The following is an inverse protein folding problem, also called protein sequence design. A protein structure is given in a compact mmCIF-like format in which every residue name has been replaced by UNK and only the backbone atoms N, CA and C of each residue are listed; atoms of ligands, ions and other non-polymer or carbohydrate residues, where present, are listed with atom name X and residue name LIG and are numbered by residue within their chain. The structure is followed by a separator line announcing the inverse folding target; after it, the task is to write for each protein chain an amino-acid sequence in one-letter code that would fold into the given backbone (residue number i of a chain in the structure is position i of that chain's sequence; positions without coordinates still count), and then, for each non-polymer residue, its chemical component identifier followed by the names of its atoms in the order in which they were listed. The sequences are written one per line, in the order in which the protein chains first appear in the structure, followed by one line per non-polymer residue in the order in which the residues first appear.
data_IF_613506126739
#
_entry.id   IF_613506126739
#
_cell.length_a   1.000
_cell.length_b   1.000
_cell.length_c   1.000
_cell.angle_alpha   90.00
_cell.angle_beta   90.00
_cell.angle_gamma   90.00
#
_symmetry.space_group_name_H-M   'P 1'
#
loop_
_entity.id
_entity.type
_entity.pdbx_description
1 polymer ?
#
# COMPACT_ATOMS: atom_id res chain seq x y z
N UNK A 1 9.80 30.61 -0.65
CA UNK A 1 9.77 30.08 -1.70
C UNK A 1 10.79 29.21 -1.78
N UNK A 2 12.28 29.13 -1.81
CA UNK A 2 13.40 29.05 -1.65
C UNK A 2 14.07 27.24 -0.63
N UNK A 3 13.36 28.18 0.53
CA UNK A 3 13.03 27.22 1.97
C UNK A 3 12.21 26.05 1.66
N UNK A 4 11.32 25.99 1.15
CA UNK A 4 10.44 25.46 0.80
C UNK A 4 10.43 24.16 -0.36
N UNK A 5 11.59 24.41 -1.50
CA UNK A 5 12.55 23.79 -2.16
C UNK A 5 12.99 22.83 -1.65
N UNK A 6 13.96 23.75 -0.36
CA UNK A 6 15.30 23.28 0.34
C UNK A 6 14.65 21.91 1.37
N UNK A 7 13.58 22.11 1.68
CA UNK A 7 12.67 20.81 2.69
C UNK A 7 12.45 19.85 1.51
N UNK A 8 11.89 20.06 0.49
CA UNK A 8 11.23 18.74 -0.42
C UNK A 8 12.67 18.07 -1.15
N UNK A 9 13.81 18.72 -1.46
CA UNK A 9 15.30 18.33 -1.87
C UNK A 9 15.34 17.40 -0.34
N UNK A 10 15.81 17.87 0.43
CA UNK A 10 16.26 17.07 1.89
C UNK A 10 15.26 15.76 2.19
N UNK A 11 14.13 16.07 2.17
CA UNK A 11 12.86 15.05 1.72
C UNK A 11 13.13 13.84 0.85
N UNK A 12 13.16 13.97 -0.44
CA UNK A 12 13.72 13.64 -1.50
C UNK A 12 14.76 12.34 -1.40
N UNK A 13 15.93 12.75 -0.55
CA UNK A 13 17.07 12.59 -0.56
C UNK A 13 17.63 11.91 0.97
N UNK A 14 16.32 11.84 1.71
CA UNK A 14 16.29 11.07 2.94
C UNK A 14 15.53 9.83 2.66
N UNK A 15 14.98 10.00 1.52
CA UNK A 15 13.81 8.29 1.20
C UNK A 15 14.77 7.84 0.60
N UNK A 16 15.36 8.74 -0.77
CA UNK A 16 16.06 8.01 -1.45
C UNK A 16 17.04 7.09 -0.28
N UNK A 17 17.66 7.61 0.32
CA UNK A 17 18.98 7.07 1.47
C UNK A 17 17.96 5.62 2.27
N UNK A 18 17.16 5.81 2.82
CA UNK A 18 15.89 4.79 2.86
C UNK A 18 16.23 3.35 2.48
N UNK A 19 15.51 4.00 1.46
CA UNK A 19 15.14 2.88 0.26
C UNK A 19 16.70 1.73 -0.29
N UNK A 20 17.40 2.67 -0.12
CA UNK A 20 18.91 2.27 -0.92
C UNK A 20 19.18 1.17 0.03
N UNK A 21 19.09 1.83 1.58
CA UNK A 21 19.97 0.96 2.81
C UNK A 21 18.96 -0.48 2.78
N UNK A 22 17.72 -0.14 2.78
CA UNK A 22 16.41 -1.34 2.88
C UNK A 22 16.80 -2.58 1.75
N UNK A 23 17.40 -1.70 0.51
CA UNK A 23 17.16 -2.97 -0.37
C UNK A 23 18.84 -3.51 -0.70
N UNK A 24 19.52 -2.90 0.39
CA UNK A 24 20.77 -3.33 0.62
C UNK A 24 21.10 -4.12 1.38
N UNK A 25 20.32 -3.90 2.63
CA UNK A 25 20.17 -4.34 4.00
C UNK A 25 19.53 -5.82 3.64
N UNK A 26 18.43 -6.10 2.43
CA UNK A 26 17.62 -7.18 2.46
C UNK A 26 18.49 -8.18 1.28
N UNK A 27 19.59 -7.80 0.35
CA UNK A 27 20.42 -7.99 -0.04
C UNK A 27 21.05 -9.44 0.37
N UNK A 28 21.56 -8.67 1.58
CA UNK A 28 22.76 -9.59 2.57
C UNK A 28 22.57 -10.69 3.18
N UNK A 29 20.65 -10.81 3.23
CA UNK A 29 20.04 -11.67 4.01
C UNK A 29 19.30 -13.21 2.91
N UNK A 30 19.63 -13.13 1.82
CA UNK A 30 19.39 -14.21 0.64
C UNK A 30 19.99 -14.93 0.30
N UNK A 31 20.79 -15.19 0.56
CA UNK A 31 22.44 -16.11 0.56
C UNK A 31 21.91 -17.63 -0.19
N UNK A 32 20.90 -17.83 -1.31
CA UNK A 32 20.52 -18.91 -1.56
C UNK A 32 19.71 -18.76 -3.28
N UNK A 33 19.43 -17.42 -3.89
CA UNK A 33 18.71 -17.22 -5.06
C UNK A 33 19.96 -16.57 -5.58
N UNK A 34 19.69 -17.68 -7.04
CA UNK A 34 20.72 -17.42 -8.38
C UNK A 34 20.72 -16.95 -9.09
N UNK A 35 20.04 -15.20 -9.31
CA UNK A 35 20.60 -14.17 -10.07
C UNK A 35 20.66 -12.73 -9.40
N UNK A 36 22.14 -12.87 -9.32
CA UNK A 36 22.73 -11.12 -9.33
C UNK A 36 22.09 -10.53 -10.33
N UNK A 37 20.85 -9.86 -9.63
CA UNK A 37 20.19 -8.97 -10.42
C UNK A 37 19.38 -7.70 -9.16
N UNK A 38 20.08 -8.01 -8.25
CA UNK A 38 19.52 -6.88 -7.03
C UNK A 38 20.14 -5.66 -7.13
N UNK A 39 21.47 -5.83 -7.27
CA UNK A 39 22.30 -4.13 -7.12
C UNK A 39 22.38 -3.65 -7.83
N UNK A 40 21.69 -3.25 -9.17
CA UNK A 40 20.32 -2.55 -10.38
C UNK A 40 19.78 -2.59 -9.67
N UNK A 41 18.46 -3.01 -8.56
CA UNK A 41 17.04 -3.01 -8.55
C UNK A 41 16.54 -1.39 -8.05
N UNK A 42 17.37 -0.85 -7.50
CA UNK A 42 17.22 0.36 -7.45
C UNK A 42 17.29 1.41 -8.34
N UNK A 43 18.45 1.17 -9.14
CA UNK A 43 18.45 1.94 -10.49
C UNK A 43 17.04 1.63 -11.19
N UNK A 44 16.43 0.34 -11.32
CA UNK A 44 15.51 0.04 -12.24
C UNK A 44 13.98 0.42 -11.23
N UNK A 45 14.01 0.76 -10.48
CA UNK A 45 13.25 1.28 -9.81
C UNK A 45 12.78 2.81 -10.60
N UNK A 46 13.73 3.47 -10.02
CA UNK A 46 13.72 5.00 -10.49
C UNK A 46 13.45 5.45 -11.70
N UNK A 47 13.67 4.08 -12.79
CA UNK A 47 14.08 4.29 -14.36
C UNK A 47 11.91 4.72 -14.39
N UNK A 48 11.79 3.60 -13.38
CA UNK A 48 10.07 3.80 -13.80
C UNK A 48 9.64 4.67 -13.04
N UNK A 49 9.58 5.87 -12.56
CA UNK A 49 9.09 7.03 -12.20
C UNK A 49 8.66 7.85 -13.19
N UNK A 50 9.69 7.84 -14.31
CA UNK A 50 9.00 8.80 -15.21
C UNK A 50 7.86 8.55 -15.94
N UNK A 51 7.83 6.87 -16.30
CA UNK A 51 6.77 6.55 -17.15
C UNK A 51 5.71 6.72 -16.00
N UNK A 52 5.73 6.90 -14.86
CA UNK A 52 4.03 6.58 -13.76
C UNK A 52 3.69 8.38 -14.29
N UNK A 53 4.65 9.31 -14.45
CA UNK A 53 4.56 10.96 -14.38
C UNK A 53 3.96 11.10 -15.64
N UNK A 54 4.20 10.30 -16.86
CA UNK A 54 4.17 10.48 -18.33
C UNK A 54 2.56 9.98 -18.53
N UNK A 55 1.85 9.22 -17.08
CA UNK A 55 0.48 8.52 -17.21
C UNK A 55 -0.57 9.91 -17.27
N UNK A 56 -1.37 9.90 -18.46
CA UNK A 56 -2.09 11.19 -18.72
C UNK A 56 -3.24 11.18 -17.59
N UNK A 57 -3.45 12.08 -16.67
CA UNK A 57 -4.34 12.84 -15.37
C UNK A 57 -5.45 11.96 -15.93
N UNK A 58 -5.98 12.19 -17.34
CA UNK A 58 -7.07 12.07 -17.76
C UNK A 58 -7.55 10.85 -17.81
N UNK A 59 -6.91 9.62 -17.83
CA UNK A 59 -6.62 8.64 -17.72
C UNK A 59 -7.12 7.94 -16.47
N UNK A 60 -6.03 8.48 -15.77
CA UNK A 60 -6.24 8.15 -14.16
C UNK A 60 -7.56 8.51 -13.44
N UNK A 61 -8.00 9.38 -14.09
CA UNK A 61 -9.18 10.04 -13.40
C UNK A 61 -10.58 9.32 -13.96
N UNK A 62 -10.31 8.86 -15.36
CA UNK A 62 -11.39 8.28 -15.87
C UNK A 62 -11.55 6.47 -14.45
N UNK A 63 -10.37 6.30 -14.92
CA UNK A 63 -10.39 4.47 -14.05
C UNK A 63 -10.67 4.52 -12.73
N UNK A 64 -9.84 6.01 -12.28
CA UNK A 64 -9.99 5.80 -10.60
C UNK A 64 -11.57 6.66 -9.83
N UNK A 65 -11.54 7.83 -10.64
CA UNK A 65 -12.78 8.83 -10.08
C UNK A 65 -13.83 8.38 -10.60
N UNK A 66 -14.28 8.44 -11.71
CA UNK A 66 -15.40 8.10 -12.71
C UNK A 66 -16.32 7.13 -11.88
N UNK A 67 -15.94 6.01 -11.45
CA UNK A 67 -16.67 5.24 -10.49
C UNK A 67 -16.97 6.02 -9.07
N UNK A 68 -16.35 6.37 -8.48
CA UNK A 68 -16.33 6.56 -6.92
C UNK A 68 -17.14 8.23 -6.75
N UNK A 69 -16.58 9.13 -7.78
CA UNK A 69 -16.51 10.40 -7.25
C UNK A 69 -17.94 11.47 -8.96
N UNK A 70 -17.62 10.82 -9.40
CA UNK A 70 -18.18 10.88 -11.01
C UNK A 70 -17.25 11.52 -12.23
N UNK A 71 -17.38 12.49 -12.97
CA UNK A 71 -16.20 12.82 -13.66
C UNK A 71 -15.78 13.88 -13.73
N UNK A 72 -14.87 14.28 -12.46
CA UNK A 72 -14.28 15.07 -11.60
C UNK A 72 -12.84 15.17 -11.92
N UNK A 73 -12.11 16.66 -11.94
CA UNK A 73 -10.87 16.75 -12.53
C UNK A 73 -10.31 16.68 -11.30
N UNK A 74 -8.99 16.08 -11.43
CA UNK A 74 -8.23 16.00 -9.93
C UNK A 74 -7.71 17.38 -9.56
N UNK A 75 -7.30 18.04 -10.41
CA UNK A 75 -6.95 19.62 -9.66
C UNK A 75 -8.42 19.99 -8.95
N UNK A 76 -9.31 19.89 -9.20
CA UNK A 76 -10.91 20.59 -8.55
C UNK A 76 -10.63 19.32 -6.95
N UNK A 77 -10.22 18.58 -6.73
CA UNK A 77 -9.95 17.38 -5.98
C UNK A 77 -9.02 17.78 -4.80
N UNK A 78 -7.57 18.03 -5.37
CA UNK A 78 -6.74 18.09 -4.71
C UNK A 78 -6.90 19.09 -3.53
N UNK A 79 -7.66 20.41 -3.26
CA UNK A 79 -7.79 21.36 -2.78
C UNK A 79 -8.49 20.55 -1.50
N UNK A 80 -9.82 19.82 -1.89
CA UNK A 80 -10.55 19.60 -0.92
C UNK A 80 -9.98 18.15 -0.29
N UNK A 81 -8.93 17.35 -0.81
CA UNK A 81 -8.57 16.61 -0.01
C UNK A 81 -7.65 17.13 0.96
N UNK A 82 -6.44 18.08 0.68
CA UNK A 82 -5.59 18.99 1.20
C UNK A 82 -6.21 19.86 2.63
N UNK A 83 -7.36 20.10 2.39
CA UNK A 83 -8.73 20.59 3.76
C UNK A 83 -9.50 20.14 4.10
N UNK A 84 -8.85 18.24 3.79
CA UNK A 84 -10.27 17.47 4.74
C UNK A 84 -9.20 17.10 5.68
N UNK A 85 -10.23 17.42 7.03
CA UNK A 85 -9.82 17.17 8.35
C UNK A 85 -9.76 15.87 8.08
N UNK A 86 -8.42 15.20 8.33
CA UNK A 86 -7.75 13.45 8.47
C UNK A 86 -8.04 12.69 9.96
N UNK A 87 -8.29 13.65 10.70
CA UNK A 87 -8.52 13.05 12.17
C UNK A 87 -10.29 12.38 12.32
N UNK A 88 -10.73 12.13 11.49
CA UNK A 88 -11.99 11.89 11.63
C UNK A 88 -12.03 10.67 10.58
N UNK A 89 -10.79 10.34 10.41
CA UNK A 89 -11.04 9.09 9.37
C UNK A 89 -10.23 7.84 9.78
N UNK A 90 -9.57 7.63 11.10
CA UNK A 90 -9.87 6.68 12.05
C UNK A 90 -10.45 6.30 12.94
N UNK A 91 -11.52 7.13 13.44
CA UNK A 91 -12.24 6.88 14.25
C UNK A 91 -13.71 5.93 13.88
N UNK A 92 -13.82 5.94 12.77
CA UNK A 92 -15.34 5.13 11.91
C UNK A 92 -14.82 3.75 11.38
N UNK A 93 -13.51 3.07 11.39
CA UNK A 93 -12.87 1.78 10.77
C UNK A 93 -13.34 1.01 11.72
N UNK A 94 -14.27 1.73 13.34
CA UNK A 94 -14.26 0.61 14.59
C UNK A 94 -15.85 0.36 14.66
N UNK A 95 -16.89 0.75 13.21
CA UNK A 95 -18.39 0.93 13.34
C UNK A 95 -18.91 -0.25 12.01
N UNK A 96 -18.33 -1.34 12.23
CA UNK A 96 -18.91 -2.60 11.79
C UNK A 96 -18.70 -4.05 12.66
N UNK A 97 -19.44 -3.57 13.83
CA UNK A 97 -19.66 -4.78 14.85
C UNK A 97 -21.19 -5.45 14.81
N UNK A 98 -21.20 -6.02 13.58
CA UNK A 98 -22.27 -7.16 13.39
C UNK A 98 -22.33 -8.08 12.33
N UNK A 99 -21.13 -8.81 13.00
CA UNK A 99 -21.04 -10.56 12.43
C UNK A 99 -21.26 -11.24 13.81
N UNK A 100 -22.51 -11.61 14.37
CA UNK A 100 -23.09 -12.30 15.54
C UNK A 100 -22.90 -13.61 15.02
N UNK A 101 -21.93 -14.48 16.07
CA UNK A 101 -21.58 -15.93 16.24
C UNK A 101 -21.98 -16.78 15.35
N UNK A 102 -21.01 -17.86 14.98
CA UNK A 102 -21.10 -18.75 14.20
C UNK A 102 -19.82 -19.88 15.59
N UNK A 103 -20.35 -20.05 16.61
CA UNK A 103 -19.38 -20.95 17.37
C UNK A 103 -19.97 -22.26 16.63
N UNK A 104 -18.77 -23.10 15.94
CA UNK A 104 -19.21 -24.42 15.73
C UNK A 104 -18.54 -25.48 16.63
N UNK A 105 -19.28 -26.18 17.13
CA UNK A 105 -18.94 -26.82 18.01
C UNK A 105 -18.39 -28.07 17.48
N UNK A 106 -16.75 -27.90 17.82
CA UNK A 106 -16.02 -29.29 17.86
C UNK A 106 -15.59 -30.42 18.49
N UNK A 107 -16.51 -30.01 19.48
CA UNK A 107 -16.46 -31.39 20.70
C UNK A 107 -17.53 -32.43 20.16
N UNK A 108 -18.70 -32.56 18.92
CA UNK A 108 -19.58 -33.13 18.84
C UNK A 108 -19.33 -34.57 17.50
N UNK A 109 -17.68 -34.37 16.99
CA UNK A 109 -17.20 -35.12 16.18
C UNK A 109 -16.23 -36.16 16.41
N UNK A 110 -16.17 -36.29 17.85
CA UNK A 110 -14.46 -36.76 17.96
C UNK A 110 -15.72 -38.40 19.16
N UNK A 111 -16.56 -38.08 19.16
CA UNK A 111 -17.80 -39.45 19.42
C UNK A 111 -18.04 -40.22 18.78
N UNK A 112 -18.19 -40.08 17.11
CA UNK A 112 -18.46 -40.68 16.64
C UNK A 112 -17.87 -41.94 15.76
N UNK A 113 -16.41 -41.36 16.10
CA UNK A 113 -15.39 -42.85 15.01
C UNK A 113 -14.70 -43.71 16.60
N UNK A 114 -14.76 -43.58 17.68
CA UNK A 114 -14.88 -44.78 18.92
C UNK A 114 -15.43 -45.88 18.91
N UNK A 115 -16.82 -46.06 17.91
CA UNK A 115 -17.73 -46.99 18.50
C UNK A 115 -17.96 -47.89 17.55
N UNK A 116 -16.73 -47.60 15.97
CA UNK A 116 -16.56 -48.67 15.06
C UNK A 116 -15.38 -49.75 15.23
N UNK A 117 -15.18 -49.60 16.14
CA UNK A 117 -14.19 -50.91 16.59
C UNK A 117 -13.97 -51.36 17.18
N UNK A 118 -14.91 -52.80 17.17
CA UNK A 118 -15.10 -54.26 18.12
C UNK A 118 -13.58 -54.36 18.86
#
# INVERSE_FOLDING_TARGET
CSQTYDQIDAYRTLTYKELHDYINDRLVSTSYDEYCGDSERLGRLLLRLPSLSDLDTSIIEELFFVGLIGSVQINKIIPCILKMDVTSSSKQASSSAHMMKYERNEQSQQQALVSSSL
#
